data_IF_450320656063
#
_entry.id   IF_450320656063
#
_cell.length_a   1.000
_cell.length_b   1.000
_cell.length_c   1.000
_cell.angle_alpha   90.00
_cell.angle_beta   90.00
_cell.angle_gamma   90.00
#
_symmetry.space_group_name_H-M   'P 1'
#
loop_
_entity.id
_entity.type
_entity.pdbx_description
1 polymer ?
#
# COMPACT_ATOMS: atom_id res chain seq x y z
N UNK A 1 4.15 -17.87 9.90
CA UNK A 1 4.35 -16.91 10.21
C UNK A 1 3.65 -15.92 10.53
N UNK A 2 3.25 -15.39 11.74
CA UNK A 2 2.27 -14.43 12.56
C UNK A 2 2.73 -13.04 11.82
N UNK A 3 1.50 -12.26 11.68
CA UNK A 3 1.16 -11.08 10.92
C UNK A 3 2.20 -10.16 11.89
N UNK A 4 2.02 -10.05 13.44
CA UNK A 4 2.92 -9.21 14.19
C UNK A 4 4.49 -10.15 13.98
N UNK A 5 4.98 -10.66 13.64
CA UNK A 5 6.39 -11.44 13.61
C UNK A 5 7.11 -10.95 12.01
N UNK A 6 6.03 -10.93 11.06
CA UNK A 6 5.89 -9.63 9.59
C UNK A 6 6.39 -8.58 10.01
N UNK A 7 5.32 -7.71 10.71
CA UNK A 7 5.35 -6.71 10.45
C UNK A 7 6.67 -6.11 11.47
N UNK A 8 7.27 -6.99 12.71
CA UNK A 8 8.36 -6.39 13.37
C UNK A 8 9.16 -6.51 12.18
N UNK A 9 9.48 -7.63 11.60
CA UNK A 9 10.64 -7.67 10.56
C UNK A 9 10.80 -7.06 9.54
N UNK A 10 9.87 -5.96 9.26
CA UNK A 10 9.46 -5.19 8.40
C UNK A 10 10.21 -4.10 8.16
N UNK A 11 10.32 -3.74 9.75
CA UNK A 11 10.64 -2.17 10.15
C UNK A 11 12.52 -2.22 9.73
N UNK A 12 12.91 -3.04 9.35
CA UNK A 12 14.79 -2.70 9.14
C UNK A 12 15.28 -3.97 8.38
N UNK A 13 14.14 -3.91 7.14
CA UNK A 13 14.51 -4.46 6.19
C UNK A 13 15.35 -3.81 4.53
N UNK A 14 16.51 -4.00 4.10
CA UNK A 14 16.79 -3.65 2.58
C UNK A 14 15.65 -4.04 1.31
N UNK A 15 14.83 -5.08 1.85
CA UNK A 15 14.13 -5.18 0.47
C UNK A 15 12.80 -5.36 1.27
N UNK A 16 11.56 -5.29 1.06
CA UNK A 16 10.68 -5.36 1.41
C UNK A 16 9.71 -6.44 0.60
N UNK A 17 8.66 -6.86 1.70
CA UNK A 17 7.64 -8.22 1.50
C UNK A 17 6.34 -7.60 1.69
N UNK A 18 5.36 -8.85 0.98
CA UNK A 18 3.94 -8.54 1.36
C UNK A 18 3.20 -9.56 1.89
N UNK A 19 1.88 -9.24 2.39
CA UNK A 19 1.74 -10.57 3.64
C UNK A 19 0.41 -10.83 3.08
N UNK A 20 0.05 -11.66 2.44
CA UNK A 20 -1.30 -12.38 2.20
C UNK A 20 -1.69 -14.19 2.50
N UNK A 21 -2.93 -14.03 3.03
CA UNK A 21 -3.43 -15.53 3.15
C UNK A 21 -1.86 -16.23 4.25
N UNK A 22 -1.39 -15.86 5.36
CA UNK A 22 -0.06 -16.32 5.52
C UNK A 22 0.78 -16.43 5.31
N UNK A 23 0.71 -16.27 4.10
CA UNK A 23 2.30 -16.13 3.36
C UNK A 23 2.85 -15.06 3.12
N UNK A 24 4.00 -14.81 2.59
CA UNK A 24 5.44 -14.04 2.41
C UNK A 24 5.80 -13.81 0.93
N UNK A 25 5.69 -12.73 0.46
CA UNK A 25 6.09 -12.46 -0.98
C UNK A 25 7.21 -11.44 -0.83
N UNK A 26 8.70 -11.82 -1.77
CA UNK A 26 9.21 -10.27 -1.75
C UNK A 26 8.56 -9.85 -2.76
N UNK A 27 8.77 -8.29 -2.46
CA UNK A 27 8.41 -7.70 -3.70
C UNK A 27 9.75 -7.16 -4.60
N UNK A 28 9.34 -7.31 -5.89
CA UNK A 28 10.04 -6.82 -6.95
C UNK A 28 10.55 -5.67 -7.15
N UNK A 29 11.49 -5.01 -7.38
CA UNK A 29 12.10 -3.48 -7.32
C UNK A 29 11.34 -3.08 -8.58
N UNK A 30 11.04 -1.62 -8.45
CA UNK A 30 10.26 -0.96 -9.32
C UNK A 30 11.37 -0.76 -10.60
N UNK A 31 10.49 -1.28 -11.80
CA UNK A 31 11.73 -0.40 -12.84
C UNK A 31 11.44 0.56 -13.93
N UNK A 32 12.35 1.68 -14.25
CA UNK A 32 11.54 2.52 -14.90
C UNK A 32 10.10 2.86 -15.69
N UNK A 33 10.21 2.04 -16.37
CA UNK A 33 8.91 1.42 -17.53
C UNK A 33 7.80 1.33 -16.29
N UNK A 34 7.69 0.60 -15.02
CA UNK A 34 6.80 0.42 -13.92
C UNK A 34 6.68 1.99 -13.42
N UNK A 35 7.68 2.95 -12.57
CA UNK A 35 7.59 4.08 -12.12
C UNK A 35 6.53 4.88 -13.52
N UNK A 36 7.00 5.15 -14.68
CA UNK A 36 6.43 5.94 -15.38
C UNK A 36 5.21 5.76 -15.73
N UNK A 37 4.69 4.08 -15.71
CA UNK A 37 2.91 3.66 -15.88
C UNK A 37 2.11 4.07 -14.52
N UNK A 38 2.90 3.83 -13.66
CA UNK A 38 2.67 4.37 -12.38
C UNK A 38 2.47 5.52 -11.64
N UNK A 39 3.22 6.82 -11.64
CA UNK A 39 3.26 7.92 -11.99
C UNK A 39 1.88 8.40 -13.18
N UNK A 40 1.70 7.73 -14.41
CA UNK A 40 0.68 8.53 -15.31
C UNK A 40 -0.66 8.38 -14.81
N UNK A 41 -0.89 7.22 -14.06
CA UNK A 41 -2.19 6.89 -13.67
C UNK A 41 -2.20 7.31 -12.66
N UNK A 42 -1.21 7.59 -11.48
CA UNK A 42 -1.74 8.55 -10.18
C UNK A 42 -1.95 9.90 -10.60
N UNK A 43 -1.36 10.55 -11.64
CA UNK A 43 -1.43 11.84 -11.86
C UNK A 43 -3.08 12.05 -12.10
N UNK A 44 -3.72 11.25 -13.14
CA UNK A 44 -4.66 10.86 -13.41
C UNK A 44 -5.29 10.32 -12.45
N UNK A 45 -5.57 9.71 -11.73
CA UNK A 45 -6.83 8.93 -10.14
C UNK A 45 -6.67 10.71 -9.37
N UNK A 46 -5.24 10.93 -9.32
CA UNK A 46 -5.14 12.23 -8.45
C UNK A 46 -6.18 14.18 -8.81
N UNK A 47 -6.05 13.91 -9.68
CA UNK A 47 -6.58 14.74 -10.68
C UNK A 47 -7.91 14.96 -10.44
N UNK A 48 -8.94 13.39 -10.37
CA UNK A 48 -10.32 13.12 -10.84
C UNK A 48 -10.88 12.55 -9.09
N UNK A 49 -9.85 12.97 -8.40
CA UNK A 49 -10.03 12.39 -6.52
C UNK A 49 -11.21 13.88 -6.18
N UNK A 50 -12.28 13.30 -5.53
CA UNK A 50 -13.03 14.03 -4.72
C UNK A 50 -11.80 14.85 -3.35
N UNK A 51 -12.38 16.58 -3.25
CA UNK A 51 -11.83 17.09 -1.67
C UNK A 51 -11.45 16.22 -0.61
N UNK A 52 -12.39 14.93 -0.39
CA UNK A 52 -11.82 14.04 0.92
C UNK A 52 -11.22 13.39 0.28
N UNK A 53 -11.05 12.73 -0.46
CA UNK A 53 -9.90 11.69 -1.12
C UNK A 53 -8.65 12.24 -1.29
N UNK A 54 -7.62 11.24 -1.15
CA UNK A 54 -6.52 11.28 -1.56
C UNK A 54 -5.81 10.41 -2.12
N UNK A 55 -5.04 10.41 -3.58
CA UNK A 55 -3.93 8.85 -3.49
C UNK A 55 -2.61 9.69 -2.70
N UNK A 56 -1.98 7.84 -2.61
CA UNK A 56 -0.69 8.38 -2.43
C UNK A 56 0.15 7.21 -3.46
N UNK A 57 1.32 7.43 -4.03
CA UNK A 57 1.74 6.52 -4.75
C UNK A 57 3.09 6.43 -4.29
N UNK A 58 3.91 5.08 -4.97
CA UNK A 58 5.08 4.42 -4.39
C UNK A 58 5.04 3.96 -2.50
N UNK A 59 5.78 3.04 -2.49
CA UNK A 59 6.46 2.47 -1.31
C UNK A 59 5.89 3.12 0.05
N UNK A 60 4.79 2.91 0.07
CA UNK A 60 3.69 3.17 0.88
C UNK A 60 2.44 1.62 1.32
N UNK A 61 2.62 1.22 2.65
CA UNK A 61 2.39 -0.06 2.98
C UNK A 61 0.69 0.15 3.57
N UNK A 62 0.32 -0.40 3.01
CA UNK A 62 -1.35 -0.91 3.69
C UNK A 62 -1.51 -2.01 4.67
N UNK A 63 -1.70 -1.83 5.69
CA UNK A 63 -2.15 -2.62 6.43
C UNK A 63 -4.07 -2.87 6.96
N UNK A 64 -4.24 -4.44 6.42
CA UNK A 64 -5.45 -4.04 7.16
C UNK A 64 -5.63 -5.77 7.15
N UNK A 65 -7.45 -6.11 7.43
CA UNK A 65 -8.15 -7.08 7.21
C UNK A 65 -8.65 -7.35 6.21
N UNK A 66 -8.94 -8.52 5.72
CA UNK A 66 -10.51 -9.04 4.80
C UNK A 66 -11.56 -8.86 5.32
N UNK A 67 -12.61 -9.56 4.87
CA UNK A 67 -14.04 -9.71 5.43
C UNK A 67 -14.41 -10.58 6.34
N UNK A 68 -12.94 -12.02 6.23
CA UNK A 68 -13.04 -12.72 6.83
C UNK A 68 -12.18 -12.65 7.99
N UNK A 69 -11.78 -11.68 8.39
CA UNK A 69 -10.77 -11.27 9.24
C UNK A 69 -8.97 -11.58 9.06
N UNK A 70 -8.56 -12.47 7.94
CA UNK A 70 -7.13 -12.62 7.41
C UNK A 70 -6.76 -11.19 7.59
N UNK A 71 -5.53 -10.92 8.01
CA UNK A 71 -4.56 -10.04 8.00
C UNK A 71 -3.82 -9.51 6.97
N UNK A 72 -3.85 -8.45 5.96
CA UNK A 72 -2.91 -8.32 4.94
C UNK A 72 -2.03 -7.07 5.23
N UNK A 73 -0.77 -6.90 4.42
CA UNK A 73 -0.13 -6.22 4.23
C UNK A 73 0.85 -5.80 2.81
N UNK A 74 0.25 -5.22 1.91
CA UNK A 74 0.50 -4.44 0.78
C UNK A 74 1.69 -3.75 0.10
N UNK A 75 2.34 -3.18 -0.84
CA UNK A 75 2.78 -1.92 -1.41
C UNK A 75 2.38 -2.12 -2.62
N UNK A 76 0.97 -1.72 -2.82
CA UNK A 76 0.62 -1.12 -4.04
C UNK A 76 1.23 0.09 -4.84
N UNK A 77 1.15 -0.11 -6.28
CA UNK A 77 1.48 1.01 -7.18
C UNK A 77 1.18 2.63 -6.56
N UNK A 78 -0.69 2.48 -6.34
CA UNK A 78 -1.08 3.44 -6.38
C UNK A 78 -2.28 2.66 -5.08
N UNK A 79 -2.28 3.61 -4.29
CA UNK A 79 -3.64 3.51 -3.19
C UNK A 79 -4.42 4.81 -3.13
N UNK A 80 -5.64 4.88 -3.18
CA UNK A 80 -6.35 6.12 -2.55
C UNK A 80 -7.56 5.37 -1.85
N UNK A 81 -7.70 6.38 -0.65
CA UNK A 81 -8.66 6.42 0.30
C UNK A 81 -9.39 8.03 0.15
N UNK A 82 -10.50 7.82 1.08
CA UNK A 82 -11.25 8.98 0.96
C UNK A 82 -11.78 8.68 2.24
N UNK A 83 -11.91 9.92 3.56
CA UNK A 83 -11.57 9.91 4.64
C UNK A 83 -13.65 10.75 4.64
N UNK A 84 -14.57 9.97 5.52
CA UNK A 84 -15.86 10.35 5.89
C UNK A 84 -15.95 11.57 6.45
N UNK A 85 -14.85 12.06 7.03
CA UNK A 85 -14.85 13.20 8.12
C UNK A 85 -13.39 13.47 8.67
N UNK A 86 -12.77 14.44 7.78
CA UNK A 86 -11.14 15.11 8.44
C UNK A 86 -11.60 15.89 9.75
N UNK A 87 -11.97 15.57 10.86
CA UNK A 87 -11.78 16.09 12.03
C UNK A 87 -10.09 15.91 12.57
N UNK A 88 -9.67 17.23 13.23
CA UNK A 88 -8.54 17.01 13.34
C UNK A 88 -8.48 16.44 14.86
N UNK A 89 -7.42 15.36 15.23
CA UNK A 89 -7.13 15.00 16.65
C UNK A 89 -5.82 15.15 16.49
#
# INVERSE_FOLDING_TARGET
MSFDEYLTGERDVDSRSEYAGGEVYAMAGASERHNTIAGDFYARINLHLPEQCRAWQSDMKVVGKTQDQQPFSYYPDIMAACEDDLLPH
#
